data_IF_043712858135
#
_entry.id   IF_043712858135
#
_cell.length_a   1.000
_cell.length_b   1.000
_cell.length_c   1.000
_cell.angle_alpha   90.00
_cell.angle_beta   90.00
_cell.angle_gamma   90.00
#
_symmetry.space_group_name_H-M   'P 1'
#
loop_
_entity.id
_entity.type
_entity.pdbx_description
1 polymer ?
#
# COMPACT_ATOMS: atom_id res chain seq x y z
N UNK A 1 -39.69 21.05 -48.62
CA UNK A 1 -38.59 21.59 -47.96
C UNK A 1 -38.19 22.44 -46.96
N UNK A 2 -39.28 23.33 -46.76
CA UNK A 2 -38.97 23.96 -45.65
C UNK A 2 -39.16 23.59 -44.18
N UNK A 3 -40.38 22.39 -44.61
CA UNK A 3 -40.99 22.07 -43.14
C UNK A 3 -39.75 20.75 -42.30
N UNK A 4 -39.20 20.64 -43.43
CA UNK A 4 -37.95 19.78 -42.47
C UNK A 4 -36.73 20.30 -41.82
N UNK A 5 -36.28 21.66 -41.93
CA UNK A 5 -35.33 22.46 -41.42
C UNK A 5 -35.76 22.54 -39.92
N UNK A 6 -36.75 23.29 -39.97
CA UNK A 6 -37.13 23.45 -38.34
C UNK A 6 -37.08 22.07 -37.59
N UNK A 7 -37.76 21.24 -38.14
CA UNK A 7 -37.58 20.07 -37.46
C UNK A 7 -35.85 19.64 -37.20
N UNK A 8 -35.33 19.37 -37.92
CA UNK A 8 -33.93 19.71 -37.24
C UNK A 8 -33.41 20.52 -36.72
N UNK A 9 -33.60 21.77 -36.80
CA UNK A 9 -33.23 22.45 -35.91
C UNK A 9 -33.71 22.47 -34.39
N UNK A 10 -34.94 21.84 -34.58
CA UNK A 10 -35.18 21.51 -33.07
C UNK A 10 -34.25 20.29 -32.34
N UNK A 11 -34.11 19.35 -32.88
CA UNK A 11 -33.36 17.97 -32.63
C UNK A 11 -32.01 18.49 -32.00
N UNK A 12 -31.16 19.54 -33.30
CA UNK A 12 -29.85 19.83 -32.58
C UNK A 12 -29.92 20.94 -31.03
N UNK A 13 -30.89 21.79 -30.67
CA UNK A 13 -31.10 22.34 -29.44
C UNK A 13 -31.25 21.19 -28.54
N UNK A 14 -32.21 20.18 -28.69
CA UNK A 14 -32.35 19.60 -27.70
C UNK A 14 -31.39 18.63 -27.63
N UNK A 15 -30.26 18.30 -28.31
CA UNK A 15 -28.87 17.55 -27.65
C UNK A 15 -27.89 18.63 -27.40
N UNK A 16 -27.86 19.86 -27.59
CA UNK A 16 -27.13 20.71 -26.77
C UNK A 16 -27.19 21.16 -25.28
N UNK A 17 -28.50 21.25 -24.73
CA UNK A 17 -29.10 21.07 -23.39
C UNK A 17 -28.78 19.68 -22.14
N UNK A 18 -28.78 18.28 -23.24
CA UNK A 18 -28.00 17.47 -22.53
C UNK A 18 -26.49 17.44 -22.43
N UNK A 19 -25.74 18.12 -23.04
CA UNK A 19 -23.96 18.35 -22.57
C UNK A 19 -24.52 19.79 -21.67
N UNK A 20 -24.77 20.10 -20.73
CA UNK A 20 -24.76 21.03 -20.25
C UNK A 20 -25.32 20.53 -18.71
N UNK A 21 -25.32 19.88 -18.56
CA UNK A 21 -25.55 19.11 -16.49
C UNK A 21 -24.56 18.48 -16.38
N UNK A 22 -23.32 19.27 -16.94
CA UNK A 22 -22.37 19.50 -15.92
C UNK A 22 -22.47 20.74 -14.98
N UNK A 23 -23.47 20.27 -14.27
CA UNK A 23 -23.27 21.01 -13.02
C UNK A 23 -21.85 20.82 -12.04
N UNK A 24 -21.28 21.49 -11.90
CA UNK A 24 -20.19 21.73 -11.10
C UNK A 24 -20.55 22.07 -9.33
N UNK A 25 -20.85 20.87 -8.98
CA UNK A 25 -21.63 20.39 -7.87
C UNK A 25 -20.14 21.00 -6.80
N UNK A 26 -20.18 22.50 -5.86
CA UNK A 26 -19.12 22.46 -5.25
C UNK A 26 -18.53 21.42 -4.29
N UNK A 27 -17.40 20.95 -4.62
CA UNK A 27 -16.72 19.86 -3.41
C UNK A 27 -16.90 20.44 -2.26
N UNK A 28 -17.73 20.16 -1.65
CA UNK A 28 -17.28 20.65 0.21
C UNK A 28 -16.28 19.76 0.29
N UNK A 29 -14.62 20.50 0.38
CA UNK A 29 -14.17 20.57 1.19
C UNK A 29 -13.58 19.44 2.61
N UNK A 30 -14.37 18.72 2.55
CA UNK A 30 -14.28 17.89 4.15
C UNK A 30 -12.60 17.55 3.78
N UNK A 31 -12.10 18.88 4.90
CA UNK A 31 -10.68 18.73 5.45
C UNK A 31 -11.17 17.66 6.44
N UNK A 32 -10.72 16.59 5.74
CA UNK A 32 -9.94 15.07 6.33
C UNK A 32 -8.52 16.16 5.84
N UNK A 33 -7.76 15.83 6.81
CA UNK A 33 -6.44 16.06 7.04
C UNK A 33 -5.55 15.63 5.82
N UNK A 34 -5.64 16.35 4.58
CA UNK A 34 -4.86 16.07 3.68
C UNK A 34 -3.16 16.13 3.96
N UNK A 35 -2.34 15.65 4.70
CA UNK A 35 -1.12 16.10 4.95
C UNK A 35 0.04 14.90 4.30
N UNK A 36 -0.20 14.97 3.29
CA UNK A 36 0.31 13.36 2.42
C UNK A 36 0.15 13.63 1.50
N UNK A 37 0.02 15.44 0.05
CA UNK A 37 0.43 14.67 -0.82
C UNK A 37 1.84 16.22 -1.43
N UNK A 38 2.53 16.62 -0.54
CA UNK A 38 3.61 16.97 -0.99
C UNK A 38 4.88 16.51 0.05
N UNK A 39 4.70 15.36 0.37
CA UNK A 39 6.15 14.42 1.26
C UNK A 39 6.70 13.99 -0.05
N UNK A 40 7.78 14.66 -0.77
CA UNK A 40 8.50 14.44 -1.52
C UNK A 40 9.13 12.94 -0.53
N UNK A 41 8.47 11.45 -1.60
CA UNK A 41 9.32 10.09 -0.92
C UNK A 41 10.52 10.75 -1.10
N UNK A 42 11.34 10.24 0.47
CA UNK A 42 12.96 10.19 0.29
C UNK A 42 13.12 9.64 -0.93
N UNK A 43 13.58 10.02 -1.57
CA UNK A 43 14.83 9.08 -2.89
C UNK A 43 15.04 8.18 -2.63
N UNK A 44 14.72 7.03 -2.79
CA UNK A 44 14.99 5.58 -2.57
C UNK A 44 16.69 5.46 -1.76
N UNK A 45 17.36 5.97 -2.36
CA UNK A 45 18.99 5.86 -2.27
C UNK A 45 19.35 6.21 -0.37
N UNK A 46 18.53 7.16 0.27
CA UNK A 46 19.18 7.27 1.51
C UNK A 46 19.11 6.22 2.26
N UNK A 47 17.74 5.94 2.39
CA UNK A 47 17.85 4.45 3.24
C UNK A 47 18.93 3.34 3.37
N UNK A 48 19.36 3.18 1.88
CA UNK A 48 20.59 1.98 1.49
C UNK A 48 21.91 2.63 2.16
N UNK A 49 21.98 3.74 2.09
CA UNK A 49 23.44 4.67 2.31
C UNK A 49 23.70 4.23 3.52
N UNK A 50 22.94 4.67 4.45
CA UNK A 50 22.90 4.32 5.84
C UNK A 50 23.34 3.65 6.02
N UNK A 51 22.47 2.13 5.59
CA UNK A 51 22.88 0.93 6.20
C UNK A 51 23.92 0.53 5.85
N UNK A 52 24.47 0.98 4.73
CA UNK A 52 26.32 0.79 4.74
C UNK A 52 27.64 0.98 5.09
N UNK A 53 26.88 2.53 5.65
CA UNK A 53 28.19 3.34 6.81
C UNK A 53 27.86 2.71 8.20
N UNK A 54 26.54 2.11 8.48
CA UNK A 54 26.69 1.54 10.18
C UNK A 54 26.97 0.15 10.01
N UNK A 55 27.09 -0.86 8.89
CA UNK A 55 27.50 -1.75 9.12
C UNK A 55 28.84 -2.37 8.02
N UNK A 56 29.70 -1.16 7.32
CA UNK A 56 30.83 -1.30 7.40
C UNK A 56 30.64 -2.27 6.00
N UNK A 57 30.09 -2.31 5.12
CA UNK A 57 29.94 -2.97 4.18
C UNK A 57 30.88 -3.40 2.76
N UNK A 58 31.18 -4.62 2.62
CA UNK A 58 32.57 -4.54 1.77
C UNK A 58 31.81 -4.67 0.35
N UNK A 59 32.66 -3.30 -0.21
CA UNK A 59 32.17 -3.44 -1.97
C UNK A 59 31.65 -4.72 -2.67
N UNK A 60 32.18 -5.83 -2.39
CA UNK A 60 31.48 -6.93 -3.15
C UNK A 60 30.20 -7.21 -2.24
N UNK A 61 29.87 -7.43 -0.74
CA UNK A 61 28.31 -7.18 -0.28
C UNK A 61 27.48 -6.32 -0.70
N UNK A 62 28.46 -4.82 -0.85
CA UNK A 62 27.12 -4.04 -1.60
C UNK A 62 26.61 -4.28 -2.49
N UNK A 63 27.32 -4.75 -3.38
CA UNK A 63 26.87 -4.93 -4.95
C UNK A 63 25.77 -6.04 -4.98
N UNK A 64 26.00 -7.07 -4.15
CA UNK A 64 25.41 -8.61 -4.48
C UNK A 64 23.90 -7.82 -3.39
N UNK A 65 23.92 -7.00 -2.46
CA UNK A 65 22.98 -6.40 -1.71
C UNK A 65 21.94 -5.83 -2.51
N UNK A 66 22.48 -4.65 -3.22
CA UNK A 66 21.94 -3.81 -4.32
C UNK A 66 21.16 -4.44 -5.46
N UNK A 67 21.93 -5.92 -5.97
CA UNK A 67 21.25 -6.68 -7.15
C UNK A 67 20.00 -7.20 -6.16
N UNK A 68 20.15 -7.77 -5.16
CA UNK A 68 19.27 -8.67 -4.37
C UNK A 68 17.84 -7.24 -4.24
N UNK A 69 18.42 -6.29 -4.34
CA UNK A 69 17.22 -5.16 -3.52
C UNK A 69 16.55 -4.77 -5.06
N UNK A 70 17.36 -4.69 -6.11
CA UNK A 70 16.70 -4.17 -7.48
C UNK A 70 16.00 -5.84 -8.26
N UNK A 71 16.15 -7.01 -7.45
CA UNK A 71 15.26 -7.50 -7.72
C UNK A 71 14.10 -7.80 -7.41
N UNK A 72 14.04 -7.71 -5.70
CA UNK A 72 13.14 -7.57 -5.10
C UNK A 72 12.19 -6.64 -5.63
N UNK A 73 12.99 -5.45 -5.79
CA UNK A 73 11.83 -4.11 -6.53
C UNK A 73 11.26 -4.83 -7.28
N UNK A 74 11.53 -5.42 -8.40
CA UNK A 74 11.24 -5.61 -9.75
C UNK A 74 9.59 -6.76 -9.15
N UNK A 75 10.26 -7.85 -8.16
CA UNK A 75 9.13 -9.06 -8.11
C UNK A 75 7.99 -7.96 -7.25
N UNK A 76 8.22 -7.10 -6.18
CA UNK A 76 7.08 -6.69 -5.74
C UNK A 76 6.53 -5.18 -6.68
N UNK A 77 6.89 -4.95 -7.74
CA UNK A 77 6.11 -3.89 -8.56
C UNK A 77 4.90 -4.67 -9.05
N UNK A 78 5.07 -6.08 -9.65
CA UNK A 78 3.97 -6.91 -10.15
C UNK A 78 2.86 -7.76 -9.52
N UNK A 79 3.48 -8.08 -8.13
CA UNK A 79 2.60 -8.38 -6.91
C UNK A 79 1.86 -7.26 -6.46
N UNK A 80 2.17 -5.80 -6.31
CA UNK A 80 1.57 -4.38 -5.54
C UNK A 80 0.82 -4.36 -7.03
N UNK A 81 0.57 -4.72 -8.27
CA UNK A 81 0.20 -4.22 -9.36
C UNK A 81 -1.56 -5.19 -9.34
N UNK A 82 -0.78 -6.38 -9.12
CA UNK A 82 -1.55 -7.42 -9.26
C UNK A 82 -2.55 -7.21 -8.01
N UNK A 83 -1.94 -6.89 -6.72
CA UNK A 83 -2.89 -6.56 -5.32
C UNK A 83 -4.19 -5.54 -5.16
N UNK A 84 -3.42 -4.62 -6.05
CA UNK A 84 -4.52 -3.31 -6.62
C UNK A 84 -5.66 -3.67 -7.46
N UNK A 85 -5.16 -4.10 -8.68
CA UNK A 85 -5.98 -4.71 -9.75
C UNK A 85 -7.01 -5.37 -8.79
N UNK A 86 -6.97 -6.90 -8.03
CA UNK A 86 -7.71 -7.85 -7.49
C UNK A 86 -9.26 -6.63 -6.47
N UNK A 87 -8.39 -5.44 -5.77
CA UNK A 87 -8.92 -4.98 -5.18
C UNK A 87 -9.93 -4.22 -5.29
N UNK A 88 -9.71 -3.55 -6.48
CA UNK A 88 -10.81 -2.43 -8.02
C UNK A 88 -11.82 -3.67 -8.14
N UNK A 89 -11.17 -4.96 -8.92
CA UNK A 89 -12.54 -6.17 -9.30
C UNK A 89 -13.34 -6.51 -7.94
N UNK A 90 -12.54 -6.58 -6.72
CA UNK A 90 -13.46 -6.74 -5.27
C UNK A 90 -14.60 -5.74 -5.12
N UNK A 91 -13.93 -4.57 -5.26
CA UNK A 91 -15.15 -3.21 -5.09
C UNK A 91 -16.31 -3.82 -6.02
N UNK A 92 -15.78 -4.27 -7.64
CA UNK A 92 -16.83 -3.83 -8.49
C UNK A 92 -17.76 -5.03 -8.43
N UNK A 93 -17.65 -6.02 -7.93
CA UNK A 93 -18.03 -7.29 -7.70
C UNK A 93 -19.22 -7.06 -6.50
N UNK A 94 -18.76 -6.34 -5.19
CA UNK A 94 -19.49 -6.24 -4.22
C UNK A 94 -20.31 -5.07 -4.66
N UNK A 95 -20.04 -3.73 -5.62
CA UNK A 95 -20.62 -2.82 -6.24
C UNK A 95 -22.36 -3.92 -7.31
N UNK A 96 -21.87 -4.47 -7.56
CA UNK A 96 -22.84 -5.31 -8.30
C UNK A 96 -23.45 -6.80 -7.88
N UNK A 97 -23.21 -6.75 -6.27
CA UNK A 97 -23.52 -8.00 -5.39
C UNK A 97 -23.60 -9.05 -5.95
N UNK A 98 -21.71 -9.45 -6.71
CA UNK A 98 -22.04 -10.71 -7.01
C UNK A 98 -20.93 -11.04 -6.10
N UNK A 99 -21.63 -11.77 -4.71
CA UNK A 99 -20.87 -11.99 -3.70
C UNK A 99 -19.89 -13.18 -3.98
N UNK A 100 -20.32 -14.18 -5.11
CA UNK A 100 -19.85 -16.12 -5.89
C UNK A 100 -18.82 -15.00 -6.35
N UNK A 101 -18.23 -14.11 -6.84
CA UNK A 101 -17.07 -13.40 -7.26
C UNK A 101 -16.59 -13.00 -6.49
N UNK A 102 -17.37 -11.93 -5.61
CA UNK A 102 -16.50 -10.81 -4.79
C UNK A 102 -15.43 -12.38 -3.95
N UNK A 103 -16.14 -13.61 -3.52
CA UNK A 103 -15.23 -14.38 -2.67
C UNK A 103 -14.46 -14.91 -3.67
N UNK A 104 -14.14 -15.17 -4.44
CA UNK A 104 -12.85 -15.89 -5.43
C UNK A 104 -11.64 -14.83 -5.27
N UNK A 105 -12.24 -13.23 -5.73
CA UNK A 105 -11.27 -12.27 -5.53
C UNK A 105 -11.07 -12.14 -4.73
N UNK A 106 -11.11 -12.20 -3.31
CA UNK A 106 -11.03 -11.74 -2.17
C UNK A 106 -9.66 -13.37 -1.80
N UNK A 107 -10.35 -14.46 -1.69
CA UNK A 107 -9.29 -15.19 -2.09
C UNK A 107 -7.85 -15.27 -2.55
N UNK A 108 -8.21 -14.53 -3.78
CA UNK A 108 -6.89 -14.52 -4.84
C UNK A 108 -6.03 -13.24 -4.44
N UNK A 109 -6.66 -12.43 -3.51
CA UNK A 109 -6.30 -11.29 -2.95
C UNK A 109 -5.14 -11.62 -2.17
N UNK A 110 -5.93 -12.61 -0.97
CA UNK A 110 -5.46 -12.61 0.35
C UNK A 110 -3.87 -13.77 -0.63
N UNK A 111 -4.13 -14.63 -1.27
CA UNK A 111 -2.68 -15.31 -1.94
C UNK A 111 -2.04 -14.43 -2.16
N UNK A 112 -2.15 -13.37 -3.12
CA UNK A 112 -1.13 -12.42 -3.34
C UNK A 112 -0.90 -12.12 -2.52
N UNK A 113 -1.23 -11.23 -0.89
CA UNK A 113 -0.72 -10.65 -0.35
C UNK A 113 0.23 -11.58 0.83
N UNK A 114 -0.21 -12.76 0.76
CA UNK A 114 1.17 -13.74 1.21
C UNK A 114 1.95 -14.09 0.60
N UNK A 115 2.05 -13.85 -0.66
CA UNK A 115 3.35 -13.92 -2.05
C UNK A 115 3.79 -12.68 -1.36
N UNK A 116 3.24 -11.76 -1.05
CA UNK A 116 4.14 -10.71 -1.03
C UNK A 116 4.89 -10.66 0.35
N UNK A 117 4.44 -10.93 1.40
CA UNK A 117 4.90 -11.26 2.79
C UNK A 117 6.25 -12.10 2.53
N UNK A 118 6.20 -13.30 2.14
CA UNK A 118 7.26 -14.61 1.57
C UNK A 118 8.13 -14.06 0.93
N UNK A 119 8.22 -13.44 -0.11
CA UNK A 119 9.12 -12.41 -1.00
C UNK A 119 9.82 -11.28 0.06
N UNK A 120 8.79 -10.86 0.82
CA UNK A 120 9.87 -9.63 1.84
C UNK A 120 10.91 -10.76 2.61
N UNK A 121 10.14 -11.80 3.39
CA UNK A 121 10.98 -12.74 4.18
C UNK A 121 11.99 -13.38 3.18
N UNK A 122 11.93 -13.94 2.33
CA UNK A 122 12.73 -14.42 1.69
C UNK A 122 14.41 -12.97 1.26
N UNK A 123 13.43 -12.04 1.01
CA UNK A 123 14.65 -11.34 0.61
C UNK A 123 15.42 -10.75 1.84
N UNK A 124 14.72 -10.81 2.86
CA UNK A 124 15.66 -10.41 3.91
C UNK A 124 16.23 -11.46 4.82
N UNK A 125 16.20 -13.07 4.35
CA UNK A 125 17.02 -14.01 4.71
C UNK A 125 18.32 -13.79 3.68
N UNK A 126 17.96 -13.32 2.42
CA UNK A 126 19.14 -13.22 1.30
C UNK A 126 20.26 -12.50 2.00
N UNK A 127 19.65 -11.09 2.27
CA UNK A 127 20.32 -10.26 2.85
C UNK A 127 21.42 -10.55 3.73
N UNK A 128 20.88 -11.64 4.64
CA UNK A 128 21.17 -12.06 6.40
C UNK A 128 22.65 -12.38 5.91
N UNK A 129 22.30 -13.57 4.60
CA UNK A 129 22.93 -14.70 4.69
C UNK A 129 24.25 -14.28 3.84
N UNK A 130 24.69 -12.53 3.20
CA UNK A 130 25.42 -11.88 2.46
C UNK A 130 26.09 -11.26 4.33
N UNK A 131 25.75 -10.93 4.89
CA UNK A 131 26.63 -10.45 6.26
C UNK A 131 26.88 -11.59 7.18
N UNK A 132 28.32 -10.68 7.60
CA UNK A 132 28.73 -11.64 8.96
C UNK A 132 28.40 -11.68 10.43
N UNK A 133 28.23 -12.45 10.83
CA UNK A 133 27.85 -12.76 12.31
C UNK A 133 27.28 -11.45 13.20
N UNK A 134 28.73 -10.91 12.97
CA UNK A 134 28.98 -9.58 13.77
C UNK A 134 28.00 -8.26 12.94
N UNK A 135 27.47 -8.48 11.71
CA UNK A 135 27.25 -7.30 11.12
C UNK A 135 25.46 -7.67 11.26
N UNK A 136 25.36 -9.06 11.50
CA UNK A 136 23.76 -9.55 11.69
C UNK A 136 23.58 -8.82 12.90
N UNK A 137 24.42 -8.85 13.83
CA UNK A 137 23.97 -8.51 15.51
C UNK A 137 24.00 -6.91 15.28
N UNK A 138 24.30 -6.09 14.60
CA UNK A 138 24.00 -4.77 14.02
C UNK A 138 23.16 -4.45 13.28
N UNK A 139 22.77 -5.46 12.85
CA UNK A 139 21.42 -4.69 11.41
C UNK A 139 20.13 -4.85 12.27
N UNK A 140 20.06 -3.54 12.35
CA UNK A 140 18.67 -3.11 13.71
C UNK A 140 17.28 -3.17 12.68
N UNK A 141 16.30 -3.80 13.44
CA UNK A 141 14.80 -3.79 13.13
C UNK A 141 14.18 -2.57 12.68
N UNK A 142 15.04 -1.02 12.60
CA UNK A 142 14.78 -0.11 12.59
C UNK A 142 15.18 0.11 11.21
N UNK A 143 15.85 -0.93 10.22
CA UNK A 143 16.25 -0.90 8.75
C UNK A 143 14.98 -1.54 8.21
N UNK A 144 14.48 -2.46 8.69
CA UNK A 144 13.34 -3.62 8.51
C UNK A 144 12.04 -2.84 8.47
N UNK A 145 11.61 -1.72 9.41
CA UNK A 145 10.40 -1.05 9.71
C UNK A 145 10.86 0.14 8.37
N UNK A 146 11.96 0.84 8.27
CA UNK A 146 11.90 1.51 7.30
C UNK A 146 11.96 0.89 5.84
N UNK A 147 12.18 -0.31 5.46
CA UNK A 147 11.98 -0.78 4.18
C UNK A 147 10.56 -1.35 3.81
N UNK A 148 10.34 -2.39 4.96
CA UNK A 148 9.06 -3.43 4.50
C UNK A 148 8.28 -3.18 5.29
N UNK A 149 8.33 -1.86 5.66
CA UNK A 149 7.01 -1.55 6.73
C UNK A 149 6.92 -2.76 8.09
N UNK A 150 6.18 -2.46 8.85
CA UNK A 150 5.54 -2.98 10.15
C UNK A 150 4.96 -4.28 9.39
N UNK A 151 5.33 -5.83 10.28
CA UNK A 151 4.35 -6.68 10.01
C UNK A 151 2.96 -6.79 10.21
N UNK A 152 2.85 -5.73 11.53
CA UNK A 152 1.99 -5.95 11.84
C UNK A 152 1.04 -4.37 11.67
N UNK A 153 1.39 -3.60 10.39
CA UNK A 153 0.69 -2.36 10.72
C UNK A 153 1.46 -1.05 11.46
N UNK A 154 1.55 -0.10 10.53
CA UNK A 154 2.04 1.32 11.27
C UNK A 154 1.31 1.30 12.95
N UNK A 155 0.09 0.93 13.02
CA UNK A 155 -0.83 1.02 14.50
C UNK A 155 -0.27 -0.23 15.45
N UNK A 156 0.58 -0.99 15.12
CA UNK A 156 1.03 -1.75 15.71
C UNK A 156 2.77 -1.77 16.24
N UNK A 157 2.50 -2.01 17.49
CA UNK A 157 4.06 -2.32 17.74
C UNK A 157 5.03 -3.44 17.41
N UNK A 158 6.42 -2.29 17.19
CA UNK A 158 7.71 -3.60 16.52
C UNK A 158 7.92 -4.34 17.54
N UNK A 159 8.24 -5.69 17.13
CA UNK A 159 8.40 -6.81 17.65
C UNK A 159 9.18 -6.67 18.75
N UNK A 160 10.41 -5.99 18.53
CA UNK A 160 10.92 -5.54 19.65
C UNK A 160 10.48 -4.99 20.64
N UNK A 161 9.34 -3.79 20.52
CA UNK A 161 8.55 -3.34 21.54
C UNK A 161 7.50 -4.15 22.13
N UNK A 162 6.75 -5.05 21.84
CA UNK A 162 5.93 -5.83 21.88
C UNK A 162 6.67 -7.02 23.08
N UNK A 163 7.84 -7.22 22.93
CA UNK A 163 8.79 -7.66 23.85
C UNK A 163 9.02 -6.73 25.17
N UNK A 164 8.98 -6.09 25.07
CA UNK A 164 9.41 -4.82 26.31
C UNK A 164 8.22 -4.37 26.51
N UNK A 165 7.01 -4.16 26.36
CA UNK A 165 5.77 -3.90 26.90
C UNK A 165 5.00 -4.42 28.14
N UNK A 166 4.56 -3.86 29.11
CA UNK A 166 4.26 -4.50 30.18
C UNK A 166 3.16 -5.09 29.43
N UNK A 167 2.08 -6.19 30.28
CA UNK A 167 1.39 -6.67 30.12
C UNK A 167 -0.22 -5.70 30.16
N UNK A 168 -0.30 -4.73 31.04
CA UNK A 168 -1.01 -3.48 31.02
C UNK A 168 -0.67 -3.08 29.45
N UNK A 169 0.02 -2.18 29.38
CA UNK A 169 0.62 -2.10 27.93
C UNK A 169 -0.17 -2.70 26.56
N UNK A 170 0.60 -3.97 27.11
CA UNK A 170 -0.44 -4.74 25.94
C UNK A 170 -1.86 -5.12 26.04
N UNK A 171 -2.64 -5.15 27.05
CA UNK A 171 -4.04 -4.86 26.91
C UNK A 171 -4.54 -3.37 26.50
N UNK A 172 -4.05 -2.40 26.87
CA UNK A 172 -4.35 -1.30 26.48
C UNK A 172 -4.46 -0.98 24.73
N UNK A 173 -3.11 -1.37 24.21
CA UNK A 173 -2.76 -1.41 23.00
C UNK A 173 -3.79 -1.65 22.27
N UNK A 174 -4.19 -3.58 22.61
CA UNK A 174 -5.31 -4.90 21.98
C UNK A 174 -6.71 -4.02 22.07
N UNK A 175 -6.63 -3.37 22.96
CA UNK A 175 -8.01 -2.93 23.13
C UNK A 175 -8.48 -1.93 21.84
N UNK A 176 -7.07 -0.82 22.08
CA UNK A 176 -7.32 0.55 21.07
C UNK A 176 -7.44 -0.03 19.52
N UNK A 177 -6.90 -1.17 19.13
CA UNK A 177 -6.57 -1.69 17.56
C UNK A 177 -8.08 -2.32 17.51
N UNK A 178 -8.64 -3.34 18.47
CA UNK A 178 -10.30 -3.77 18.12
C UNK A 178 -11.16 -2.47 17.87
N UNK A 179 -11.15 -1.11 19.04
CA UNK A 179 -11.95 0.13 18.97
C UNK A 179 -11.66 0.46 17.64
N UNK A 180 -11.07 0.98 16.91
CA UNK A 180 -10.30 1.35 15.43
C UNK A 180 -11.22 0.47 14.37
N UNK A 181 -10.66 -0.93 14.66
CA UNK A 181 -11.61 -1.83 13.21
C UNK A 181 -13.06 -1.67 13.30
N UNK A 182 -13.64 -2.05 14.83
CA UNK A 182 -14.94 -2.00 14.95
C UNK A 182 -15.36 -0.39 14.68
N UNK A 183 -15.30 0.62 14.51
CA UNK A 183 -15.41 2.13 15.01
C UNK A 183 -15.63 2.45 12.77
N UNK A 184 -15.56 1.65 11.92
CA UNK A 184 -15.73 1.66 10.69
C UNK A 184 -17.00 1.70 10.05
N UNK A 185 -17.76 0.84 11.01
CA UNK A 185 -19.41 0.17 10.17
C UNK A 185 -20.64 0.94 11.35
N UNK A 186 -20.38 2.15 11.34
CA UNK A 186 -21.24 3.61 11.90
C UNK A 186 -20.61 4.44 10.86
N UNK A 187 -21.47 4.98 9.59
CA UNK A 187 -22.13 5.98 9.48
C UNK A 187 -22.95 5.95 7.79
#
# INVERSE_FOLDING_TARGET
>A
MKKYVIITLGILLVAGMLAAQGKEYPQLHRKHGSRALNRAMPEPAECCTDMQKELNLTEAQNTKITQLQTTQKKAMNSVNAEIENLRIDLNQALGKKDFKAAQKINDDLYEKMRIKSNTQLEHREQILNELTPEQQAKFSPKYEEARYGRPNGRNNPTPSRKSKMTPMQNFRHTRRVMQRELGHHGK
#
